data_IF_640074484668
#
_entry.id   IF_640074484668
#
_cell.length_a   1.000
_cell.length_b   1.000
_cell.length_c   1.000
_cell.angle_alpha   90.00
_cell.angle_beta   90.00
_cell.angle_gamma   90.00
#
_symmetry.space_group_name_H-M   'P 1'
#
loop_
_entity.id
_entity.type
_entity.pdbx_description
1 polymer ?
#
# COMPACT_ATOMS: atom_id res chain seq x y z
N UNK A 1 -24.71 -40.21 -23.66
CA UNK A 1 -23.46 -39.75 -22.67
C UNK A 1 -23.15 -38.44 -23.41
N UNK A 2 -23.79 -37.26 -23.26
CA UNK A 2 -23.01 -35.83 -23.48
C UNK A 2 -23.21 -35.26 -21.39
N UNK A 3 -21.31 -35.01 -21.77
CA UNK A 3 -20.94 -34.69 -20.63
C UNK A 3 -20.79 -33.48 -20.39
N UNK A 4 -21.60 -32.64 -19.53
CA UNK A 4 -21.83 -31.72 -19.45
C UNK A 4 -20.76 -31.10 -18.43
N UNK A 5 -19.77 -30.56 -19.26
CA UNK A 5 -18.37 -29.62 -18.53
C UNK A 5 -19.09 -28.66 -18.48
N UNK A 6 -19.22 -28.41 -16.87
CA UNK A 6 -19.64 -26.93 -15.71
C UNK A 6 -18.30 -26.88 -15.53
N UNK A 7 -18.21 -25.53 -16.92
CA UNK A 7 -17.66 -24.22 -16.60
C UNK A 7 -17.97 -23.44 -15.27
N UNK A 8 -16.60 -23.65 -14.41
CA UNK A 8 -17.01 -22.89 -13.09
C UNK A 8 -16.16 -21.50 -13.45
N UNK A 9 -17.19 -20.55 -13.80
CA UNK A 9 -17.02 -19.35 -13.74
C UNK A 9 -17.11 -19.07 -12.73
N UNK A 10 -15.26 -18.89 -12.46
CA UNK A 10 -14.57 -17.67 -10.89
C UNK A 10 -15.14 -16.65 -11.49
N UNK A 11 -16.69 -16.32 -10.55
CA UNK A 11 -16.91 -14.95 -10.10
C UNK A 11 -15.86 -14.09 -9.63
N UNK A 12 -15.45 -13.27 -10.99
CA UNK A 12 -14.09 -12.32 -10.60
C UNK A 12 -14.49 -11.29 -9.55
N UNK A 13 -13.52 -11.89 -8.36
CA UNK A 13 -13.87 -11.30 -7.43
C UNK A 13 -13.73 -10.08 -6.97
N UNK A 14 -14.93 -9.52 -7.41
CA UNK A 14 -14.56 -7.35 -7.32
C UNK A 14 -14.07 -6.59 -6.39
N UNK A 15 -13.88 -7.56 -5.33
CA UNK A 15 -13.35 -6.76 -4.21
C UNK A 15 -11.90 -7.17 -4.07
N UNK A 16 -11.63 -7.43 -4.45
CA UNK A 16 -9.76 -7.16 -4.38
C UNK A 16 -9.51 -5.99 -4.78
N UNK A 17 -8.15 -5.88 -4.21
CA UNK A 17 -8.06 -4.29 -4.48
C UNK A 17 -6.32 -4.66 -3.88
N UNK A 18 -5.57 -4.31 -5.16
CA UNK A 18 -4.56 -4.53 -4.94
C UNK A 18 -3.47 -3.77 -5.65
N UNK A 19 -2.40 -3.70 -5.26
CA UNK A 19 -0.53 -3.66 -6.57
C UNK A 19 0.24 -3.93 -6.31
N UNK A 20 0.84 -5.10 -7.40
CA UNK A 20 2.03 -6.33 -7.27
C UNK A 20 3.00 -5.50 -8.50
N UNK A 21 4.21 -5.20 -8.13
CA UNK A 21 5.43 -4.69 -8.26
C UNK A 21 6.07 -5.73 -9.02
N UNK A 22 6.64 -5.89 -10.16
CA UNK A 22 7.01 -6.87 -10.48
C UNK A 22 7.86 -6.37 -11.91
N UNK A 23 8.41 -6.83 -12.72
CA UNK A 23 8.52 -6.23 -14.15
C UNK A 23 7.93 -5.21 -14.78
N UNK A 24 6.28 -5.34 -14.42
CA UNK A 24 5.34 -4.55 -15.04
C UNK A 24 4.71 -4.71 -13.75
N UNK A 25 4.00 -3.23 -13.67
CA UNK A 25 2.97 -3.07 -12.55
C UNK A 25 1.42 -3.83 -12.87
N UNK A 26 1.26 -4.51 -11.80
CA UNK A 26 -0.50 -4.95 -11.78
C UNK A 26 -1.26 -4.51 -11.15
N UNK A 27 -2.12 -3.86 -11.28
CA UNK A 27 -2.98 -3.58 -10.16
C UNK A 27 -4.52 -3.89 -10.52
N UNK A 28 -5.44 -3.87 -9.78
CA UNK A 28 -6.74 -4.40 -9.30
C UNK A 28 -7.66 -3.61 -8.66
N UNK A 29 -8.06 -2.18 -9.10
CA UNK A 29 -9.24 -1.38 -8.27
C UNK A 29 -7.77 -0.77 -7.23
N UNK A 30 -6.86 -0.53 -7.56
CA UNK A 30 -5.58 0.02 -6.90
C UNK A 30 -4.89 0.97 -8.18
N UNK A 31 -4.96 2.51 -8.14
CA UNK A 31 -3.88 3.57 -8.79
C UNK A 31 -2.65 3.52 -7.51
N UNK A 32 -1.84 3.64 -8.54
CA UNK A 32 -0.50 4.26 -7.29
C UNK A 32 0.11 5.21 -8.47
N UNK A 33 0.77 5.95 -7.67
CA UNK A 33 1.39 7.20 -7.91
C UNK A 33 3.00 7.25 -7.13
N UNK A 34 3.94 7.33 -7.98
CA UNK A 34 5.17 7.45 -7.06
C UNK A 34 5.61 9.10 -6.95
N UNK A 35 5.75 9.39 -5.71
CA UNK A 35 6.25 10.78 -5.52
C UNK A 35 5.35 11.83 -5.28
N UNK A 36 5.15 12.95 -5.29
CA UNK A 36 4.12 14.01 -4.74
C UNK A 36 3.86 14.43 -6.17
N UNK A 37 4.16 14.23 -6.90
CA UNK A 37 4.18 14.80 -8.74
C UNK A 37 3.52 13.45 -9.77
N UNK A 38 3.53 12.55 -9.38
CA UNK A 38 3.21 11.03 -9.86
C UNK A 38 4.57 11.17 -11.46
N UNK A 39 5.54 11.82 -11.24
CA UNK A 39 6.44 11.81 -12.38
C UNK A 39 7.86 10.91 -12.06
N UNK A 40 8.05 10.60 -10.48
CA UNK A 40 9.05 9.29 -10.32
C UNK A 40 8.90 8.68 -11.40
N UNK A 41 10.24 8.07 -12.05
CA UNK A 41 9.67 6.58 -12.99
C UNK A 41 9.81 5.71 -11.88
N UNK A 42 9.16 4.67 -12.63
CA UNK A 42 8.67 3.03 -12.14
C UNK A 42 10.41 2.58 -12.05
N UNK A 43 11.02 2.46 -11.31
CA UNK A 43 11.79 1.87 -10.92
C UNK A 43 11.85 0.25 -10.61
N UNK A 44 12.86 -0.70 -11.24
CA UNK A 44 12.57 -1.88 -10.66
C UNK A 44 13.46 -2.13 -9.66
N UNK A 45 13.64 -3.62 -8.86
CA UNK A 45 15.01 -4.51 -8.33
C UNK A 45 14.52 -5.29 -8.12
N UNK A 46 15.76 -6.51 -7.85
CA UNK A 46 15.62 -7.85 -8.38
C UNK A 46 16.48 -7.73 -6.79
N UNK A 47 15.56 -8.29 -5.93
CA UNK A 47 15.83 -9.24 -4.29
C UNK A 47 15.29 -10.39 -4.04
N UNK A 48 15.99 -11.34 -3.32
CA UNK A 48 16.16 -12.99 -3.54
C UNK A 48 15.27 -13.67 -4.49
N UNK A 49 15.68 -13.41 -5.62
CA UNK A 49 14.91 -13.74 -6.96
C UNK A 49 13.28 -12.97 -7.31
N UNK A 50 13.15 -11.99 -6.46
CA UNK A 50 11.72 -11.67 -6.87
C UNK A 50 12.20 -9.99 -7.05
N UNK A 51 11.36 -9.95 -8.19
CA UNK A 51 11.41 -8.37 -8.81
C UNK A 51 10.39 -7.71 -7.89
N UNK A 52 10.75 -6.07 -7.51
CA UNK A 52 10.21 -5.06 -6.55
C UNK A 52 9.75 -3.80 -7.25
N UNK A 53 9.03 -2.87 -6.63
CA UNK A 53 9.38 -1.58 -7.02
C UNK A 53 10.10 -0.60 -6.03
N UNK A 54 11.13 -0.24 -6.54
CA UNK A 54 12.00 0.00 -5.67
C UNK A 54 12.06 1.61 -5.41
N UNK A 55 11.67 1.95 -4.36
CA UNK A 55 11.63 3.82 -3.91
C UNK A 55 12.32 4.10 -3.20
N UNK A 56 13.15 5.11 -3.21
CA UNK A 56 14.34 5.74 -2.92
C UNK A 56 14.27 6.29 -1.82
N UNK A 57 14.68 6.19 -0.39
CA UNK A 57 14.55 7.62 0.46
C UNK A 57 15.34 9.08 0.33
N UNK A 58 16.34 8.91 -0.60
CA UNK A 58 17.77 9.73 -0.74
C UNK A 58 16.67 11.34 -1.13
N UNK A 59 15.15 10.95 -1.73
CA UNK A 59 14.72 12.44 -2.25
C UNK A 59 13.27 13.27 -1.29
N UNK A 60 14.43 14.17 -0.59
CA UNK A 60 12.98 14.86 0.46
C UNK A 60 11.32 14.44 -0.11
N UNK A 61 11.04 14.82 -1.40
CA UNK A 61 9.82 14.83 -1.89
C UNK A 61 9.25 13.66 -2.54
N UNK A 62 10.33 12.94 -2.84
CA UNK A 62 9.95 11.63 -3.83
C UNK A 62 9.77 10.15 -2.80
N UNK A 63 10.01 10.03 -1.68
CA UNK A 63 9.82 9.00 -1.00
C UNK A 63 8.26 8.33 -0.31
N UNK A 64 7.69 8.31 -1.51
CA UNK A 64 6.25 8.13 -0.90
C UNK A 64 5.39 7.10 -2.53
N UNK A 65 4.75 6.39 -2.20
CA UNK A 65 3.83 5.63 -2.82
C UNK A 65 2.59 6.19 -2.69
N UNK A 66 1.56 6.84 -3.33
CA UNK A 66 0.22 7.35 -2.87
C UNK A 66 -0.79 6.58 -3.91
N UNK A 67 -1.56 5.92 -3.02
CA UNK A 67 -2.20 4.59 -3.40
C UNK A 67 -3.75 5.45 -3.23
N UNK A 68 -4.64 5.28 -4.45
CA UNK A 68 -5.68 5.41 -4.56
C UNK A 68 -6.71 4.66 -5.06
N UNK A 69 -7.66 4.18 -4.31
CA UNK A 69 -8.32 2.93 -4.67
C UNK A 69 -9.48 3.34 -5.78
N UNK A 70 -10.06 2.44 -6.64
CA UNK A 70 -11.22 2.88 -7.64
C UNK A 70 -12.33 3.36 -6.80
N UNK A 71 -13.03 4.25 -7.25
CA UNK A 71 -14.16 5.00 -6.72
C UNK A 71 -15.42 3.72 -6.36
N UNK A 72 -15.58 3.07 -7.52
CA UNK A 72 -16.80 1.52 -7.62
C UNK A 72 -16.39 0.33 -6.25
N UNK A 73 -15.09 0.30 -6.08
CA UNK A 73 -14.56 -0.80 -5.31
C UNK A 73 -14.25 -0.35 -4.45
N UNK A 74 -14.62 1.17 -3.94
CA UNK A 74 -14.41 2.34 -2.62
C UNK A 74 -15.65 1.99 -1.87
N UNK A 75 -16.89 2.09 -2.61
CA UNK A 75 -17.90 1.70 -2.27
C UNK A 75 -18.59 0.50 -1.99
N UNK A 76 -17.54 -0.41 -2.84
CA UNK A 76 -18.60 -1.86 -1.60
C UNK A 76 -17.25 -1.90 -0.93
N UNK A 77 -16.88 -1.26 -0.37
CA UNK A 77 -15.82 -1.65 0.92
C UNK A 77 -16.46 -0.93 2.02
N UNK A 78 -16.74 0.08 1.69
CA UNK A 78 -17.16 1.41 2.78
C UNK A 78 -18.47 1.04 3.77
N UNK A 79 -18.55 -0.11 3.59
CA UNK A 79 -19.70 -0.66 4.39
C UNK A 79 -18.71 -1.24 5.97
N UNK A 80 -17.60 -1.68 5.37
CA UNK A 80 -16.60 -2.24 6.77
C UNK A 80 -16.15 -1.31 7.78
N UNK A 81 -16.01 -1.71 9.12
CA UNK A 81 -15.55 -0.41 10.38
C UNK A 81 -14.27 -0.86 9.95
N UNK A 82 -13.33 -1.68 9.61
CA UNK A 82 -11.99 -1.29 9.25
C UNK A 82 -11.67 -2.44 8.11
N UNK A 83 -10.27 -2.17 7.64
CA UNK A 83 -9.53 -2.54 6.66
C UNK A 83 -8.20 -2.73 7.57
N UNK A 84 -7.71 -3.88 6.29
CA UNK A 84 -5.72 -4.40 6.70
C UNK A 84 -5.47 -3.39 5.11
N UNK A 85 -4.69 -2.92 5.26
CA UNK A 85 -3.45 -2.54 4.39
C UNK A 85 -1.96 -3.31 4.13
N UNK A 86 -2.16 -4.72 3.62
CA UNK A 86 -1.05 -5.46 3.63
C UNK A 86 0.09 -4.92 2.88
N UNK A 87 0.97 -4.88 3.04
CA UNK A 87 2.14 -4.59 2.72
C UNK A 87 3.52 -5.43 2.61
N UNK A 88 3.77 -6.29 1.14
CA UNK A 88 5.32 -6.68 1.22
C UNK A 88 6.14 -6.00 0.65
N UNK A 89 7.40 -6.12 1.29
CA UNK A 89 8.44 -5.70 1.18
C UNK A 89 9.98 -6.39 1.75
N UNK A 90 10.88 -5.74 1.12
CA UNK A 90 12.13 -6.86 1.19
C UNK A 90 13.23 -5.68 1.92
N UNK A 91 13.48 -6.48 3.65
CA UNK A 91 13.76 -5.86 4.43
C UNK A 91 15.26 -5.64 4.36
N UNK A 92 15.83 -4.39 3.71
CA UNK A 92 16.71 -4.38 3.06
C UNK A 92 17.73 -3.07 3.53
N UNK A 93 18.36 -3.28 4.70
CA UNK A 93 19.51 -1.77 5.56
C UNK A 93 18.56 -1.37 6.49
N UNK A 94 18.90 -0.02 6.38
CA UNK A 94 18.11 0.47 8.12
C UNK A 94 17.66 2.03 7.75
N UNK A 95 16.29 2.04 7.84
CA UNK A 95 15.27 3.06 8.15
C UNK A 95 14.02 2.55 8.12
N UNK A 96 12.39 3.16 7.84
CA UNK A 96 11.85 2.67 8.53
C UNK A 96 10.59 3.35 7.29
N UNK A 97 9.47 2.55 6.94
CA UNK A 97 8.17 3.28 6.55
C UNK A 97 6.87 3.27 7.66
N UNK A 98 6.04 4.26 6.98
CA UNK A 98 4.29 3.84 7.29
C UNK A 98 3.31 4.17 6.79
N UNK A 99 2.37 4.41 6.98
CA UNK A 99 1.11 4.79 6.45
C UNK A 99 0.96 5.97 6.90
N UNK A 100 0.21 6.84 5.82
CA UNK A 100 -0.78 7.80 6.26
C UNK A 100 -2.02 7.91 5.40
N UNK A 101 -3.20 7.84 6.15
CA UNK A 101 -4.22 7.69 5.69
C UNK A 101 -4.99 8.46 6.42
N UNK A 102 -6.17 8.48 5.23
CA UNK A 102 -7.44 9.77 5.68
C UNK A 102 -8.61 8.44 6.63
N UNK A 103 -8.55 8.32 7.91
CA UNK A 103 -8.93 7.99 8.61
C UNK A 103 -9.94 8.39 9.92
N UNK A 104 -10.62 8.18 10.37
CA UNK A 104 -11.16 8.45 11.73
C UNK A 104 -10.64 8.15 12.89
N UNK A 105 -10.26 7.40 13.19
CA UNK A 105 -9.48 6.53 14.09
C UNK A 105 -9.01 7.57 15.29
N UNK A 106 -9.13 7.67 16.75
CA UNK A 106 -8.15 8.65 17.34
C UNK A 106 -7.23 8.07 18.35
N UNK A 107 -7.01 6.60 17.60
CA UNK A 107 -5.42 6.60 18.00
C UNK A 107 -4.13 6.74 17.19
N UNK A 108 -4.44 6.79 16.16
CA UNK A 108 -3.26 7.63 15.37
C UNK A 108 -2.84 8.92 15.15
N UNK A 109 -1.57 9.01 15.19
CA UNK A 109 -1.23 10.91 15.33
C UNK A 109 -2.22 11.45 14.17
N UNK A 110 -2.54 12.82 14.45
CA UNK A 110 -3.23 13.28 13.58
C UNK A 110 -2.35 14.38 12.83
N UNK A 111 -2.44 14.45 11.73
CA UNK A 111 -1.12 15.83 10.95
C UNK A 111 -1.81 16.39 10.84
N UNK A 112 -0.99 18.27 10.36
CA UNK A 112 -1.33 19.11 10.13
C UNK A 112 -2.35 19.04 8.81
N UNK A 113 -2.18 18.16 8.18
CA UNK A 113 -3.09 17.97 6.74
C UNK A 113 -4.74 17.03 7.31
N UNK A 114 -4.93 16.94 8.04
CA UNK A 114 -5.82 15.79 8.66
C UNK A 114 -5.82 14.59 8.30
N UNK A 115 -4.80 14.31 7.88
CA UNK A 115 -4.31 12.61 7.86
C UNK A 115 -4.11 11.97 8.74
N UNK A 116 -3.51 10.98 9.09
CA UNK A 116 -3.10 9.88 10.31
C UNK A 116 -2.24 9.21 9.73
N UNK A 117 -1.14 9.34 10.88
CA UNK A 117 0.03 8.15 10.93
C UNK A 117 -0.16 6.66 11.21
N UNK A 118 0.03 5.37 10.75
CA UNK A 118 0.04 4.84 11.70
C UNK A 118 1.57 4.47 12.23
N UNK A 119 2.01 3.28 12.93
CA UNK A 119 2.94 2.40 13.22
C UNK A 119 3.81 2.70 12.59
N UNK A 120 5.15 2.83 12.92
CA UNK A 120 6.46 2.89 12.04
C UNK A 120 6.93 1.26 11.82
N UNK A 121 7.47 1.09 10.63
CA UNK A 121 7.78 -0.49 10.17
C UNK A 121 9.81 -0.13 10.18
N UNK A 122 10.10 -0.62 10.89
CA UNK A 122 11.70 -0.30 11.16
C UNK A 122 12.26 -1.77 10.42
N UNK A 123 13.27 -1.29 9.44
CA UNK A 123 13.93 -2.15 8.34
C UNK A 123 14.55 -2.88 9.52
N UNK A 124 15.12 -4.03 9.33
CA UNK A 124 16.13 -4.96 10.52
C UNK A 124 17.22 -5.42 9.99
N UNK A 125 17.84 -4.64 8.26
CA UNK A 125 18.40 -5.90 7.27
C UNK A 125 18.11 -6.89 7.64
N UNK A 126 16.88 -8.18 7.83
CA UNK A 126 17.21 -9.13 7.21
C UNK A 126 17.51 -10.26 6.30
N UNK A 127 17.61 -9.39 5.46
CA UNK A 127 17.72 -9.73 3.68
C UNK A 127 16.65 -10.66 3.23
N UNK A 128 15.07 -10.59 3.83
CA UNK A 128 14.23 -11.50 3.29
C UNK A 128 12.89 -10.46 3.00
N UNK A 129 12.09 -11.20 2.48
CA UNK A 129 10.72 -10.61 1.82
C UNK A 129 9.84 -10.42 3.42
N UNK A 130 9.43 -9.44 4.02
CA UNK A 130 8.55 -9.30 4.75
C UNK A 130 7.03 -8.73 4.43
N UNK A 131 6.29 -8.76 5.20
CA UNK A 131 4.74 -9.08 5.07
C UNK A 131 4.64 -7.93 7.01
N UNK A 132 3.97 -6.71 6.29
CA UNK A 132 3.29 -6.22 7.61
C UNK A 132 2.05 -5.73 6.97
N UNK A 133 1.06 -5.75 8.61
CA UNK A 133 -0.32 -5.41 8.06
C UNK A 133 -0.62 -3.89 8.88
N UNK A 134 -1.14 -3.21 8.61
CA UNK A 134 -2.15 -2.18 9.45
C UNK A 134 -3.32 -2.50 9.39
N UNK A 135 -4.20 -2.04 10.35
CA UNK A 135 -5.53 -1.99 10.73
C UNK A 135 -5.78 -0.58 10.18
N UNK A 136 -6.56 -0.11 9.79
CA UNK A 136 -6.93 1.12 9.82
C UNK A 136 -8.55 0.79 10.11
N UNK A 137 -9.07 1.83 10.45
CA UNK A 137 -10.11 2.16 11.62
C UNK A 137 -10.85 3.25 10.98
N UNK A 138 -12.27 2.92 10.46
CA UNK A 138 -13.05 3.81 10.12
C UNK A 138 -12.30 4.99 9.15
N UNK A 139 -11.81 4.34 8.03
CA UNK A 139 -11.27 4.77 7.23
C UNK A 139 -12.59 5.48 6.30
N UNK A 140 -12.18 6.62 5.34
CA UNK A 140 -13.04 7.51 4.89
C UNK A 140 -12.58 7.09 3.26
N UNK A 141 -11.32 7.05 2.50
CA UNK A 141 -10.72 6.38 1.34
C UNK A 141 -11.70 7.71 0.62
N UNK A 142 -11.16 9.70 0.98
CA UNK A 142 -11.81 10.42 0.68
C UNK A 142 -10.73 11.57 -0.36
N UNK A 143 -9.60 10.64 -0.83
CA UNK A 143 -8.94 11.04 -1.92
C UNK A 143 -7.94 12.41 -0.85
N UNK A 144 -7.96 12.43 0.53
CA UNK A 144 -7.43 13.59 1.23
C UNK A 144 -5.99 13.40 1.52
N UNK A 145 -5.30 12.33 0.90
CA UNK A 145 -3.72 12.22 1.24
C UNK A 145 -3.18 12.78 -0.36
N UNK A 146 -3.21 13.62 -0.53
CA UNK A 146 -2.92 14.16 -1.65
C UNK A 146 -3.42 14.08 -3.10
N UNK A 147 -4.40 13.96 -3.15
CA UNK A 147 -5.47 13.13 -4.23
C UNK A 147 -5.07 11.42 -4.67
N UNK A 148 -5.35 11.17 -3.30
CA UNK A 148 -5.13 9.40 -2.98
C UNK A 148 -5.59 9.53 -1.64
N UNK A 149 -6.48 7.64 -1.10
CA UNK A 149 -6.76 7.43 -0.15
C UNK A 149 -5.45 6.89 0.90
N UNK A 150 -4.47 7.04 0.88
CA UNK A 150 -3.57 6.37 1.47
C UNK A 150 -2.17 6.76 0.80
N UNK A 151 -0.93 6.65 1.55
CA UNK A 151 0.49 6.46 1.29
C UNK A 151 0.81 5.80 2.06
N UNK A 152 2.39 5.01 1.50
CA UNK A 152 3.39 4.89 1.80
C UNK A 152 4.46 5.52 2.26
N UNK A 153 4.78 5.91 3.01
CA UNK A 153 5.51 7.19 3.31
C UNK A 153 7.06 6.38 3.72
N UNK A 154 7.73 6.40 3.10
CA UNK A 154 9.28 6.39 3.64
C UNK A 154 10.28 7.09 4.43
N UNK A 155 11.07 6.89 5.25
CA UNK A 155 12.18 7.68 6.20
C UNK A 155 13.62 7.13 5.83
N UNK A 156 14.52 7.99 6.10
CA UNK A 156 15.85 7.36 6.12
C UNK A 156 16.40 8.33 7.79
N UNK A 157 16.56 7.52 8.18
CA UNK A 157 16.96 7.85 9.59
C UNK A 157 18.50 8.63 9.52
N UNK A 158 19.01 8.19 8.63
CA UNK A 158 20.44 8.26 8.49
C UNK A 158 20.90 8.91 7.39
N UNK A 159 20.58 10.72 8.20
CA UNK A 159 20.78 11.68 6.70
C UNK A 159 22.15 12.25 6.18
N UNK A 160 22.84 11.07 6.08
CA UNK A 160 23.92 11.67 5.62
C UNK A 160 24.42 11.26 4.09
N UNK A 161 24.76 9.94 3.72
CA UNK A 161 25.32 9.45 2.76
C UNK A 161 25.03 7.87 2.13
N UNK A 162 23.69 7.10 1.98
CA UNK A 162 23.56 6.17 1.47
C UNK A 162 22.20 6.25 1.06
N UNK A 163 21.91 6.17 -0.34
CA UNK A 163 20.65 6.29 -0.98
C UNK A 163 19.72 5.68 -0.62
N UNK A 164 19.82 4.86 0.66
CA UNK A 164 18.65 3.97 0.76
C UNK A 164 17.61 3.96 0.43
N UNK A 165 16.70 3.09 0.38
CA UNK A 165 15.15 2.52 -0.72
C UNK A 165 14.83 1.45 0.11
N UNK A 166 13.53 1.31 -0.15
CA UNK A 166 12.44 -0.17 -0.03
C UNK A 166 12.21 -0.58 -1.17
N UNK A 167 12.18 -1.97 -1.48
CA UNK A 167 11.66 -2.59 -2.51
C UNK A 167 9.93 -3.23 -2.24
N UNK A 168 8.89 -2.62 -2.71
CA UNK A 168 8.09 -3.30 -2.20
C UNK A 168 7.13 -4.48 -3.06
N UNK A 169 6.97 -5.23 -2.85
CA UNK A 169 6.16 -6.79 -3.80
C UNK A 169 5.29 -6.43 -3.63
N UNK A 170 4.54 -6.19 -3.11
CA UNK A 170 3.06 -5.90 -3.30
C UNK A 170 2.14 -4.97 -2.52
N UNK A 171 0.93 -4.41 -2.49
CA UNK A 171 -0.04 -3.61 -1.39
C UNK A 171 -1.07 -4.54 -2.00
N UNK A 172 -2.26 -4.44 -0.53
CA UNK A 172 -3.13 -4.89 -0.89
C UNK A 172 -3.97 -4.52 0.26
N UNK A 173 -5.25 -3.86 0.11
CA UNK A 173 -6.66 -3.67 0.76
C UNK A 173 -7.48 -4.53 1.13
N UNK A 174 -7.86 -5.09 2.13
CA UNK A 174 -9.57 -6.17 2.01
C UNK A 174 -9.51 -5.78 3.95
N UNK A 175 -10.80 -5.92 3.71
CA UNK A 175 -11.95 -6.06 5.16
C UNK A 175 -11.32 -6.80 6.27
N UNK A 176 -11.07 -6.00 7.45
CA UNK A 176 -10.58 -6.71 8.49
C UNK A 176 -11.81 -7.34 9.56
N UNK A 177 -13.22 -6.31 9.22
CA UNK A 177 -14.16 -6.36 10.60
C UNK A 177 -15.19 -7.37 9.53
N UNK A 178 -16.59 -7.34 10.36
CA UNK A 178 -17.79 -7.12 9.45
C UNK A 178 -17.90 -5.84 9.14
N UNK A 179 -19.46 -6.31 7.88
CA UNK A 179 -20.09 -5.56 7.79
C UNK A 179 -20.74 -4.93 8.72
N UNK A 180 -20.82 -3.23 8.47
CA UNK A 180 -21.79 -2.20 9.38
C UNK A 180 -23.06 -2.37 9.03
N UNK A 181 -24.14 -3.71 9.72
CA UNK A 181 -25.44 -3.53 9.18
C UNK A 181 -25.77 -2.06 9.81
N UNK A 182 -26.25 -0.99 8.72
CA UNK A 182 -26.72 0.07 8.50
C UNK A 182 -28.26 0.12 8.60
#
# INVERSE_FOLDING_TARGET
>A
LISMVSGINAAIDETQIYAEFGEKLKTKNLNIKIGTDGKSPYSTVVKDGKCGLWVNTGDKYNSALYCDINDIAEKNITDYSSYFIEIEYFDDGYGHFFLKTDSRADKWEKTRYKTERSEIVRLNNTQKWLTHRFLVEKPRFANNVNSADFSVNLYDENTGTSKSGVAFGRISVYPSGTKSNI
#
